data_IF_565973337278
#
_entry.id   IF_565973337278
#
_cell.length_a   1.000
_cell.length_b   1.000
_cell.length_c   1.000
_cell.angle_alpha   90.00
_cell.angle_beta   90.00
_cell.angle_gamma   90.00
#
_symmetry.space_group_name_H-M   'P 1'
#
loop_
_entity.id
_entity.type
_entity.pdbx_description
1 polymer ?
#
# COMPACT_ATOMS: atom_id res chain seq x y z
N UNK A 1 12.72 13.38 -8.39
CA UNK A 1 14.35 13.71 -7.50
C UNK A 1 13.58 13.60 -6.13
N UNK A 2 13.67 13.58 -5.08
CA UNK A 2 13.58 14.26 -3.90
C UNK A 2 14.82 15.16 -3.51
N UNK A 3 14.12 16.16 -3.14
CA UNK A 3 15.09 17.18 -2.35
C UNK A 3 15.97 16.91 -1.78
N UNK A 4 17.19 17.29 -1.71
CA UNK A 4 18.40 17.05 -0.76
C UNK A 4 18.46 17.31 0.48
N UNK A 5 18.99 16.57 1.43
CA UNK A 5 18.43 16.74 2.78
C UNK A 5 19.63 16.57 3.88
N UNK A 6 20.05 17.06 4.80
CA UNK A 6 20.52 16.11 5.38
C UNK A 6 19.91 15.43 6.67
N UNK A 7 20.19 14.03 6.95
CA UNK A 7 19.78 13.46 7.47
C UNK A 7 20.72 13.42 8.96
N UNK A 8 20.37 12.66 10.13
CA UNK A 8 21.40 13.47 11.22
C UNK A 8 20.52 11.91 12.37
N UNK A 9 21.45 11.36 12.88
CA UNK A 9 20.51 10.49 14.17
C UNK A 9 20.07 9.34 13.67
N UNK A 10 19.79 8.84 12.21
CA UNK A 10 18.94 8.22 11.52
C UNK A 10 19.68 6.80 11.04
N UNK A 11 18.91 5.81 11.20
CA UNK A 11 19.68 4.96 10.38
C UNK A 11 19.38 4.88 8.83
N UNK A 12 20.12 3.54 8.52
CA UNK A 12 20.59 3.85 6.46
C UNK A 12 18.86 3.64 5.99
N UNK A 13 18.30 2.04 7.06
CA UNK A 13 16.64 2.01 6.74
C UNK A 13 15.94 2.93 7.03
N UNK A 14 15.95 4.07 7.69
CA UNK A 14 14.81 4.77 8.12
C UNK A 14 15.32 5.91 6.90
N UNK A 15 16.19 6.36 6.61
CA UNK A 15 16.56 7.05 5.35
C UNK A 15 15.90 6.65 4.03
N UNK A 16 16.40 5.47 3.77
CA UNK A 16 15.48 4.85 2.79
C UNK A 16 14.05 4.78 2.74
N UNK A 17 13.53 4.56 3.96
CA UNK A 17 11.97 4.24 4.23
C UNK A 17 11.66 5.87 4.19
N UNK A 18 11.94 6.90 5.01
CA UNK A 18 10.96 8.28 4.90
C UNK A 18 11.44 8.67 2.82
N UNK A 19 12.58 8.28 2.07
CA UNK A 19 13.02 8.89 1.16
C UNK A 19 11.28 7.65 0.05
N UNK A 20 11.26 6.52 0.20
CA UNK A 20 10.26 5.66 -0.04
C UNK A 20 8.79 6.34 0.14
N UNK A 21 8.48 7.30 1.51
CA UNK A 21 7.32 7.63 1.55
C UNK A 21 6.91 8.98 1.35
N UNK A 22 7.80 9.75 1.00
CA UNK A 22 7.91 10.59 0.26
C UNK A 22 7.89 10.78 -1.05
N UNK A 23 8.47 9.56 -1.98
CA UNK A 23 8.15 9.35 -3.35
C UNK A 23 6.85 8.33 -3.64
N UNK A 24 5.82 7.52 -2.56
CA UNK A 24 4.92 7.63 -2.35
C UNK A 24 3.50 8.40 -2.29
N UNK A 25 3.90 9.23 -1.20
CA UNK A 25 3.63 10.56 -1.97
C UNK A 25 3.27 11.56 -2.37
N UNK A 26 4.42 11.46 -3.08
CA UNK A 26 4.49 12.65 -4.60
C UNK A 26 3.80 12.27 -5.29
N UNK A 27 3.92 10.50 -5.77
CA UNK A 27 3.94 10.21 -7.10
C UNK A 27 2.64 8.91 -7.39
N UNK A 28 2.34 8.17 -6.05
CA UNK A 28 1.41 7.10 -5.52
C UNK A 28 2.35 5.82 -6.23
N UNK A 29 3.35 5.62 -6.58
CA UNK A 29 4.02 5.13 -6.63
C UNK A 29 4.90 3.83 -5.43
N UNK A 30 4.51 2.96 -5.08
CA UNK A 30 5.34 2.20 -4.14
C UNK A 30 6.26 0.95 -4.39
N UNK A 31 7.24 1.35 -3.73
CA UNK A 31 8.59 0.49 -4.15
C UNK A 31 8.90 -0.56 -2.52
N UNK A 32 9.24 -1.52 -2.72
CA UNK A 32 10.18 -2.36 -2.25
C UNK A 32 11.58 -2.58 -1.73
N UNK A 33 12.02 -2.67 -0.58
CA UNK A 33 13.27 -3.02 -0.64
C UNK A 33 13.42 -4.46 0.21
N UNK A 34 14.17 -5.52 -0.06
CA UNK A 34 14.10 -6.37 0.06
C UNK A 34 15.69 -7.40 -0.42
N UNK A 35 15.67 -7.99 0.59
CA UNK A 35 17.26 -9.28 0.30
C UNK A 35 17.07 -10.06 -1.39
N UNK A 36 17.38 -10.26 -1.91
CA UNK A 36 17.57 -11.03 -3.13
C UNK A 36 18.47 -12.03 -3.33
N UNK A 37 18.73 -13.11 -2.18
CA UNK A 37 19.62 -13.67 -2.73
C UNK A 37 21.10 -13.44 -2.51
N UNK A 38 21.61 -12.20 -0.89
CA UNK A 38 22.65 -11.60 -0.80
C UNK A 38 22.74 -10.15 -1.16
N UNK A 39 21.58 -9.99 -2.26
CA UNK A 39 21.67 -8.37 -3.06
C UNK A 39 20.47 -8.02 -2.41
N UNK A 40 20.72 -7.18 -1.90
CA UNK A 40 19.88 -5.80 -1.90
C UNK A 40 19.00 -5.23 -3.11
N UNK A 41 17.79 -5.25 -3.10
CA UNK A 41 17.08 -5.24 -3.85
C UNK A 41 15.39 -4.05 -3.82
N UNK A 42 15.87 -3.23 -5.03
CA UNK A 42 14.61 -1.97 -4.60
C UNK A 42 14.13 -2.39 -6.18
N UNK A 43 12.48 -2.48 -5.72
CA UNK A 43 11.51 -2.78 -6.64
C UNK A 43 10.36 -1.76 -6.95
N UNK A 44 9.57 -1.37 -7.83
CA UNK A 44 8.65 -1.10 -8.04
C UNK A 44 7.81 -1.90 -8.03
N UNK A 45 6.83 -1.95 -7.17
CA UNK A 45 5.53 -3.37 -6.91
C UNK A 45 4.89 -3.68 -8.36
N UNK A 46 4.66 -2.99 -9.32
CA UNK A 46 4.15 -3.32 -10.43
C UNK A 46 5.10 -3.92 -11.01
N UNK A 47 6.28 -4.34 -10.87
CA UNK A 47 6.99 -4.76 -11.71
C UNK A 47 7.11 -6.47 -10.80
N UNK A 48 6.23 -6.61 -9.68
CA UNK A 48 6.65 -7.65 -9.08
C UNK A 48 5.19 -8.86 -9.16
N UNK A 49 4.44 -8.32 -10.16
CA UNK A 49 3.05 -9.18 -11.00
C UNK A 49 3.53 -10.36 -10.73
N UNK A 50 2.93 -11.31 -10.23
CA UNK A 50 2.51 -12.73 -10.53
C UNK A 50 1.55 -13.34 -11.02
N UNK A 51 1.52 -14.37 -12.09
CA UNK A 51 0.26 -14.88 -12.51
C UNK A 51 -0.34 -16.01 -11.85
N UNK A 52 -0.39 -15.53 -10.27
CA UNK A 52 -0.34 -16.70 -9.18
C UNK A 52 -2.42 -15.98 -9.04
N UNK A 53 -3.10 -17.00 -9.30
CA UNK A 53 -4.82 -16.76 -9.04
C UNK A 53 -5.20 -17.36 -7.13
N UNK A 54 -5.71 -16.51 -6.77
CA UNK A 54 -6.02 -17.21 -5.29
C UNK A 54 -7.39 -16.65 -5.87
N UNK A 55 -8.26 -18.07 -5.21
CA UNK A 55 -9.37 -17.96 -5.75
C UNK A 55 -10.58 -18.95 -4.64
N UNK A 56 -11.72 -19.37 -4.61
CA UNK A 56 -12.38 -20.33 -3.72
C UNK A 56 -11.24 -21.92 -3.93
N UNK A 57 -11.08 -22.30 -5.03
CA UNK A 57 -10.48 -23.98 -5.09
C UNK A 57 -9.03 -23.49 -4.36
N UNK A 58 -8.37 -22.39 -4.39
CA UNK A 58 -6.90 -22.17 -3.72
C UNK A 58 -6.44 -21.79 -2.51
N UNK A 59 -7.81 -20.79 -2.09
CA UNK A 59 -8.08 -20.50 -0.87
C UNK A 59 -8.67 -21.67 0.22
N UNK A 60 -7.56 -22.08 0.81
CA UNK A 60 -8.38 -23.30 2.17
C UNK A 60 -9.11 -22.52 3.30
N UNK A 61 -8.66 -21.68 3.67
CA UNK A 61 -9.00 -20.55 5.04
C UNK A 61 -8.97 -19.18 4.72
N UNK A 62 -10.18 -18.15 4.89
CA UNK A 62 -9.62 -16.70 4.50
C UNK A 62 -10.79 -15.92 5.03
N UNK A 63 -9.85 -14.71 5.51
CA UNK A 63 -10.27 -13.71 6.48
C UNK A 63 -10.70 -12.15 6.13
N UNK A 64 -11.72 -11.72 5.64
CA UNK A 64 -11.64 -10.65 5.12
C UNK A 64 -12.21 -9.28 5.58
N UNK A 65 -11.56 -8.19 5.54
CA UNK A 65 -11.65 -7.24 6.41
C UNK A 65 -11.68 -6.10 5.28
N UNK A 66 -12.52 -4.91 5.65
CA UNK A 66 -12.93 -3.47 4.78
C UNK A 66 -13.11 -2.45 6.12
N UNK A 67 -12.07 -1.55 6.28
CA UNK A 67 -12.56 -0.38 7.24
C UNK A 67 -12.27 0.57 6.48
N UNK A 68 -12.99 1.68 7.09
CA UNK A 68 -12.63 3.13 6.99
C UNK A 68 -12.17 4.02 8.26
N UNK A 69 -11.60 3.18 9.32
CA UNK A 69 -11.52 3.41 10.49
C UNK A 69 -10.02 4.19 10.42
N UNK A 70 -8.86 3.38 9.86
CA UNK A 70 -7.73 3.83 9.42
C UNK A 70 -7.00 4.42 8.82
N UNK A 71 -6.31 4.92 7.96
CA UNK A 71 -5.50 5.61 7.21
C UNK A 71 -6.64 5.67 5.58
N UNK A 72 -7.82 6.15 5.86
CA UNK A 72 -8.88 6.42 5.00
C UNK A 72 -9.10 8.21 5.04
N UNK A 73 -9.25 8.63 4.93
CA UNK A 73 -9.41 9.98 4.36
C UNK A 73 -10.22 10.74 3.04
N UNK A 74 -10.97 11.63 3.15
CA UNK A 74 -11.66 12.12 2.21
C UNK A 74 -11.65 13.73 2.33
N UNK A 75 -10.49 14.31 3.06
CA UNK A 75 -10.43 15.14 3.16
C UNK A 75 -8.44 15.61 3.30
N UNK A 76 -8.43 16.37 2.82
CA UNK A 76 -6.29 16.57 3.28
C UNK A 76 -5.99 18.38 3.05
N UNK A 77 -5.65 18.37 3.98
CA UNK A 77 -5.53 20.06 4.43
C UNK A 77 -3.72 19.95 4.51
N UNK A 78 -3.20 20.49 3.29
CA UNK A 78 -1.95 20.74 3.76
C UNK A 78 -1.54 22.72 4.33
N UNK A 79 -0.61 22.76 4.95
CA UNK A 79 -0.26 24.35 5.29
C UNK A 79 0.98 23.92 5.54
N UNK A 80 1.88 25.01 5.00
CA UNK A 80 2.78 26.25 5.19
C UNK A 80 2.50 27.42 5.84
N UNK A 81 4.08 27.45 6.44
CA UNK A 81 4.34 28.88 6.93
C UNK A 81 4.36 30.17 6.05
N UNK A 82 3.25 30.99 6.78
CA UNK A 82 4.02 31.94 5.50
C UNK A 82 3.07 32.45 3.99
N UNK A 83 2.38 30.77 3.98
CA UNK A 83 1.36 30.45 3.10
C UNK A 83 -0.13 30.32 3.55
N UNK A 84 -1.16 30.36 2.45
CA UNK A 84 -2.32 30.10 2.29
C UNK A 84 -2.43 28.37 2.40
N UNK A 85 -3.07 27.63 3.36
CA UNK A 85 -3.45 26.15 3.26
C UNK A 85 -4.19 25.98 2.27
N UNK A 86 -3.93 24.89 1.31
CA UNK A 86 -4.46 23.98 0.50
C UNK A 86 -5.18 22.84 1.13
N UNK A 87 -6.80 22.83 0.67
CA UNK A 87 -7.43 21.80 0.94
C UNK A 87 -7.65 21.53 0.10
N UNK A 88 -7.98 19.53 -0.54
CA UNK A 88 -8.45 18.83 -1.19
C UNK A 88 -9.56 18.05 -0.88
N UNK A 89 -10.79 17.70 -1.49
CA UNK A 89 -12.18 17.02 -0.43
C UNK A 89 -12.74 16.26 -1.60
N UNK A 90 -13.20 15.20 -1.44
CA UNK A 90 -14.06 14.39 -2.13
C UNK A 90 -15.32 14.45 -1.83
N UNK A 91 -16.62 14.89 -2.12
CA UNK A 91 -17.77 15.27 -1.47
C UNK A 91 -18.06 14.09 -1.70
N UNK A 92 -18.34 13.22 -2.80
CA UNK A 92 -18.76 11.71 -2.70
C UNK A 92 -18.38 10.90 -1.51
N UNK A 93 -17.57 10.45 -1.28
CA UNK A 93 -17.32 9.56 0.28
C UNK A 93 -17.40 10.34 1.14
N UNK A 94 -17.49 11.94 1.49
CA UNK A 94 -17.70 12.39 2.37
C UNK A 94 -19.28 12.18 2.88
N UNK A 95 -20.21 12.33 1.70
CA UNK A 95 -21.74 12.26 1.84
C UNK A 95 -21.70 10.25 2.49
N UNK A 96 -20.99 9.49 2.30
CA UNK A 96 -21.23 8.39 2.65
C UNK A 96 -20.44 7.88 3.82
N UNK A 97 -19.26 8.00 3.81
CA UNK A 97 -18.73 7.85 5.76
C UNK A 97 -18.55 9.30 6.91
N UNK A 98 -18.64 9.95 6.04
CA UNK A 98 -18.57 11.49 6.98
C UNK A 98 -17.47 11.98 6.65
N UNK A 99 -17.06 13.05 7.51
CA UNK A 99 -15.80 13.89 7.07
C UNK A 99 -14.19 13.19 7.95
N UNK A 100 -13.32 12.49 7.09
CA UNK A 100 -12.32 12.08 7.72
C UNK A 100 -11.03 12.98 7.37
N UNK A 101 -10.47 13.78 8.27
CA UNK A 101 -9.37 14.82 7.49
C UNK A 101 -8.37 14.24 7.80
N UNK A 102 -7.23 14.31 7.04
CA UNK A 102 -6.42 14.71 6.98
C UNK A 102 -5.47 15.73 7.20
N UNK A 103 -4.56 16.18 7.85
CA UNK A 103 -3.80 17.74 8.28
C UNK A 103 -2.36 16.97 8.38
N UNK A 104 -1.58 17.97 7.23
CA UNK A 104 0.07 17.98 7.69
C UNK A 104 0.71 19.18 7.33
N UNK A 105 1.46 19.32 7.78
CA UNK A 105 2.70 20.59 7.62
C UNK A 105 3.94 20.29 6.72
N UNK A 106 4.28 20.90 5.70
CA UNK A 106 4.91 20.89 5.17
C UNK A 106 5.96 21.62 5.09
N UNK A 107 7.47 21.46 5.53
CA UNK A 107 8.45 22.26 5.36
C UNK A 107 9.22 22.53 4.08
N UNK A 108 9.00 21.49 3.36
CA UNK A 108 9.80 21.58 2.14
C UNK A 108 8.64 22.89 0.98
N UNK A 109 10.23 23.83 1.40
CA UNK A 109 9.48 25.17 0.05
C UNK A 109 9.08 24.67 -1.00
N UNK A 110 10.33 23.80 -2.31
CA UNK A 110 10.09 23.37 -3.62
C UNK A 110 9.01 22.41 -3.41
N UNK A 111 8.03 21.62 -2.83
CA UNK A 111 6.95 20.83 -3.08
C UNK A 111 6.13 21.81 -3.40
N UNK A 112 5.12 21.42 -4.55
CA UNK A 112 3.34 22.27 -4.72
C UNK A 112 2.34 21.35 -3.91
N UNK A 113 2.28 22.23 -3.17
CA UNK A 113 0.94 21.56 -2.21
C UNK A 113 -0.07 21.46 -2.59
N UNK A 114 -0.43 22.00 -4.28
CA UNK A 114 -1.82 21.25 -4.82
C UNK A 114 -1.72 19.89 -5.34
N UNK A 115 -0.73 19.75 -6.15
CA UNK A 115 -0.46 18.71 -6.49
C UNK A 115 -0.28 17.27 -5.49
N UNK A 116 0.59 17.21 -4.22
CA UNK A 116 0.72 16.63 -2.93
C UNK A 116 -0.82 16.37 -2.44
N UNK A 117 -1.10 17.55 -2.21
CA UNK A 117 -2.39 17.43 -1.50
C UNK A 117 -3.80 16.49 -2.76
N UNK A 118 -3.82 16.27 -3.84
CA UNK A 118 -4.22 15.79 -4.95
C UNK A 118 -3.60 14.22 -4.72
N UNK A 119 -2.43 13.96 -5.13
CA UNK A 119 -2.06 12.69 -4.64
C UNK A 119 -2.23 11.80 -3.44
N UNK A 120 -2.16 12.54 -2.12
CA UNK A 120 -2.56 12.21 -0.91
C UNK A 120 -4.26 11.76 -1.16
N UNK A 121 -5.21 12.45 -1.56
CA UNK A 121 -6.85 12.28 -1.83
C UNK A 121 -6.57 10.68 -2.50
N UNK A 122 -5.97 10.62 -3.60
CA UNK A 122 -6.09 9.35 -4.48
C UNK A 122 -5.62 8.50 -3.83
N UNK A 123 -4.63 8.35 -3.03
CA UNK A 123 -4.08 7.62 -2.35
C UNK A 123 -4.75 6.65 -0.96
N UNK A 124 -5.51 8.16 -0.59
CA UNK A 124 -5.90 7.76 1.41
C UNK A 124 -7.55 7.91 1.33
N UNK A 125 -8.38 8.03 -0.03
CA UNK A 125 -9.42 8.42 -0.62
C UNK A 125 -9.87 7.01 -0.84
N UNK A 126 -9.77 5.75 -0.49
CA UNK A 126 -10.17 3.99 -0.59
C UNK A 126 -10.81 3.80 0.71
N UNK A 127 -11.15 2.47 1.21
CA UNK A 127 -11.03 1.45 2.30
C UNK A 127 -10.12 1.03 2.25
N UNK A 128 -9.65 0.57 3.61
CA UNK A 128 -8.42 0.03 3.66
C UNK A 128 -9.13 -1.79 3.70
N UNK A 129 -8.72 -2.54 2.75
CA UNK A 129 -8.73 -3.75 2.77
C UNK A 129 -7.74 -4.96 3.24
N UNK A 130 -8.20 -6.13 4.19
CA UNK A 130 -6.81 -6.56 4.44
C UNK A 130 -7.71 -8.22 3.97
N UNK A 131 -7.11 -9.21 3.54
CA UNK A 131 -7.49 -10.50 2.98
C UNK A 131 -6.40 -11.25 3.69
N UNK A 132 -6.56 -12.40 4.51
CA UNK A 132 -6.09 -13.67 5.38
C UNK A 132 -5.98 -14.64 5.00
N UNK A 133 -5.45 -15.05 4.05
CA UNK A 133 -5.55 -16.48 3.28
C UNK A 133 -4.85 -17.74 3.57
N UNK A 134 -4.99 -18.89 4.21
CA UNK A 134 -4.05 -20.18 4.80
C UNK A 134 -4.27 -21.24 3.70
N UNK A 135 -3.01 -21.95 4.06
CA UNK A 135 -3.42 -23.13 3.41
C UNK A 135 -3.09 -22.84 1.69
N UNK A 136 -2.35 -22.01 0.91
CA UNK A 136 -2.28 -21.85 -0.47
C UNK A 136 -1.45 -22.61 -0.98
N UNK A 137 -1.34 -23.16 -2.10
CA UNK A 137 -0.17 -23.86 -2.72
C UNK A 137 0.98 -22.80 -3.01
N UNK A 138 1.93 -23.69 -2.53
CA UNK A 138 3.21 -23.30 -2.62
C UNK A 138 3.78 -22.87 -3.60
N UNK A 139 4.20 -21.24 -3.63
CA UNK A 139 5.15 -20.64 -4.64
C UNK A 139 6.31 -19.92 -4.30
N UNK A 140 7.68 -20.55 -4.35
CA UNK A 140 8.76 -19.87 -4.00
C UNK A 140 8.79 -18.62 -4.36
N UNK A 141 8.31 -17.69 -5.39
CA UNK A 141 8.56 -16.75 -6.16
C UNK A 141 7.53 -15.38 -5.07
N UNK A 142 6.56 -16.05 -4.41
CA UNK A 142 5.37 -15.24 -3.46
C UNK A 142 6.80 -14.93 -2.70
N UNK A 143 6.60 -13.47 -2.16
CA UNK A 143 7.04 -12.63 -0.71
C UNK A 143 6.44 -11.31 -0.44
N UNK A 144 6.39 -10.79 0.13
CA UNK A 144 5.95 -9.32 0.41
C UNK A 144 6.38 -8.38 -0.35
N UNK A 145 5.50 -7.46 -1.29
CA UNK A 145 5.98 -6.97 -2.08
C UNK A 145 5.19 -7.09 -3.64
N UNK A 146 5.22 -8.21 -3.23
CA UNK A 146 4.59 -9.71 -4.47
C UNK A 146 2.72 -9.17 -4.22
N UNK A 147 2.27 -8.41 -6.08
CA UNK A 147 0.81 -8.60 -6.30
C UNK A 147 0.42 -9.79 -7.00
N UNK A 148 -0.29 -10.12 -6.67
CA UNK A 148 -1.12 -11.18 -7.18
C UNK A 148 -2.38 -11.47 -6.86
N UNK A 149 -3.43 -12.13 -8.04
CA UNK A 149 -4.63 -11.84 -8.47
C UNK A 149 -5.10 -12.29 -7.82
N UNK A 150 -6.40 -11.78 -7.13
CA UNK A 150 -7.56 -12.68 -6.21
C UNK A 150 -8.59 -12.84 -7.16
N UNK A 151 -9.76 -13.10 -6.80
CA UNK A 151 -10.51 -14.07 -7.28
C UNK A 151 -11.45 -14.62 -6.75
N UNK A 152 -12.28 -13.47 -5.24
CA UNK A 152 -13.19 -14.07 -4.40
C UNK A 152 -14.38 -12.74 -4.11
N UNK A 153 -15.32 -13.82 -3.96
CA UNK A 153 -16.53 -13.40 -3.03
C UNK A 153 -16.40 -12.49 -1.84
N UNK A 154 -15.84 -11.75 -1.64
CA UNK A 154 -15.69 -10.74 -0.61
C UNK A 154 -16.29 -9.57 0.03
N UNK A 155 -17.85 -10.26 0.66
CA UNK A 155 -18.69 -8.80 1.01
C UNK A 155 -19.18 -8.16 -0.01
N UNK A 156 -18.41 -6.90 0.05
CA UNK A 156 -18.45 -5.63 -0.43
C UNK A 156 -18.01 -5.64 -1.86
N UNK A 157 -17.15 -6.34 -2.52
CA UNK A 157 -16.20 -6.69 -3.67
C UNK A 157 -16.27 -8.17 -4.06
N UNK A 158 -17.36 -8.37 -5.71
CA UNK A 158 -16.48 -9.32 -6.28
C UNK A 158 -14.98 -8.76 -6.90
N UNK A 159 -13.98 -9.10 -6.36
CA UNK A 159 -13.09 -8.91 -6.88
C UNK A 159 -11.81 -9.86 -7.82
N UNK A 160 -11.58 -9.19 -8.88
CA UNK A 160 -10.97 -9.69 -10.00
C UNK A 160 -9.57 -8.50 -9.94
N UNK A 161 -9.23 -8.11 -8.58
CA UNK A 161 -8.18 -7.13 -8.94
C UNK A 161 -6.64 -7.81 -8.39
N UNK A 162 -5.32 -7.03 -8.38
CA UNK A 162 -4.27 -7.41 -7.84
C UNK A 162 -4.40 -6.88 -6.49
N UNK A 163 -3.91 -7.81 -5.67
CA UNK A 163 -3.58 -7.14 -3.84
C UNK A 163 -2.33 -7.58 -3.99
N UNK A 164 -1.53 -6.77 -2.74
CA UNK A 164 -0.43 -6.97 -2.65
C UNK A 164 -0.20 -7.54 -1.38
N UNK A 165 1.08 -8.46 -1.13
CA UNK A 165 1.39 -9.63 -0.37
C UNK A 165 2.19 -8.88 0.81
N UNK A 166 1.71 -8.17 2.10
CA UNK A 166 1.87 -7.54 3.24
C UNK A 166 3.18 -8.47 3.47
N UNK A 167 2.68 -9.97 3.58
CA UNK A 167 3.53 -11.21 4.38
C UNK A 167 3.22 -12.11 3.94
N UNK A 168 4.15 -13.09 3.40
CA UNK A 168 3.83 -14.57 3.44
C UNK A 168 4.81 -15.38 4.57
N UNK A 169 4.47 -16.74 4.72
CA UNK A 169 5.01 -17.26 5.41
C UNK A 169 4.60 -18.81 4.86
N UNK A 170 6.07 -19.64 4.41
CA UNK A 170 6.26 -20.67 3.56
C UNK A 170 6.22 -21.43 4.75
N UNK A 171 5.84 -22.56 4.48
CA UNK A 171 5.49 -24.19 5.59
C UNK A 171 6.06 -25.26 4.48
N UNK A 172 7.07 -25.83 4.90
CA UNK A 172 7.30 -27.28 4.48
C UNK A 172 7.98 -28.41 5.42
N UNK A 173 6.45 -29.32 5.14
CA UNK A 173 5.96 -30.41 5.50
C UNK A 173 5.96 -31.36 4.93
N UNK A 174 6.50 -32.65 5.08
CA UNK A 174 6.08 -33.77 4.34
C UNK A 174 5.74 -34.09 2.97
N UNK A 175 6.66 -33.44 2.19
CA UNK A 175 6.80 -33.04 0.83
C UNK A 175 5.40 -32.02 0.06
N UNK A 176 4.98 -31.28 1.02
CA UNK A 176 4.10 -30.14 0.77
C UNK A 176 4.67 -28.96 1.40
N UNK A 177 4.66 -28.25 -0.21
CA UNK A 177 4.73 -26.80 0.32
C UNK A 177 3.66 -25.78 0.32
N UNK A 178 3.09 -24.99 0.90
CA UNK A 178 1.96 -24.02 1.61
C UNK A 178 2.51 -23.03 1.99
N UNK A 179 1.34 -21.57 1.62
CA UNK A 179 1.77 -20.51 2.38
C UNK A 179 -0.10 -20.60 3.10
N UNK A 180 0.70 -19.20 3.73
CA UNK A 180 0.05 -18.26 4.35
C UNK A 180 0.24 -16.99 4.02
N UNK A 181 -0.67 -16.48 3.29
CA UNK A 181 -0.87 -14.83 3.23
C UNK A 181 -1.52 -13.92 3.63
N UNK A 182 -1.11 -12.72 3.54
CA UNK A 182 -1.52 -11.29 4.35
C UNK A 182 -1.20 -10.45 3.15
N UNK A 183 -2.56 -10.22 2.81
CA UNK A 183 -2.69 -9.42 1.24
C UNK A 183 -3.74 -8.00 1.85
N UNK A 184 -3.43 -6.84 1.60
CA UNK A 184 -3.68 -5.47 0.89
C UNK A 184 -4.72 -5.44 -0.35
N UNK A 185 -5.64 -4.85 -0.33
CA UNK A 185 -6.19 -3.77 -1.66
C UNK A 185 -6.12 -2.72 -1.07
N UNK A 186 -5.46 -2.28 -2.79
CA UNK A 186 -5.26 -0.86 -2.35
C UNK A 186 -4.90 0.19 -3.70
N UNK A 187 -5.11 1.33 -4.01
CA UNK A 187 -5.19 2.09 -5.36
C UNK A 187 -3.89 2.40 -5.51
N UNK A 188 -2.49 1.91 -5.24
CA UNK A 188 -1.28 1.69 -5.40
C UNK A 188 -1.22 0.18 -6.45
N UNK A 189 -2.37 -0.44 -6.33
CA UNK A 189 -2.20 -1.64 -7.88
C UNK A 189 -3.49 -1.07 -8.57
N UNK A 190 -2.85 -0.57 -9.44
CA UNK A 190 -3.39 -0.07 -11.11
C UNK A 190 -2.61 -0.62 -12.03
#
# INVERSE_FOLDING_TARGET
>A
KIASRTEDNKSLFDIIQNALDETLKATTQLYVLYDNAGKLTLSNIGNMKLGLVINEDTAGEYDYKSSIANNTYNKIRLFREGSDPVTVKSSRTIMQWGVLQYAEKVNDDSTNLNNMAASLLKLYNTKTRTLSVKNVLGDTRVRAGTLLVVILGLGDMNVSNFMLVESVKHSFKDGQHLMELKLRGGTFVT
#
